data_IF_804024316432
#
_entry.id   IF_804024316432
#
_cell.length_a   1.000
_cell.length_b   1.000
_cell.length_c   1.000
_cell.angle_alpha   90.00
_cell.angle_beta   90.00
_cell.angle_gamma   90.00
#
_symmetry.space_group_name_H-M   'P 1'
#
loop_
_entity.id
_entity.type
_entity.pdbx_description
1 polymer ?
#
# COMPACT_ATOMS: atom_id res chain seq x y z
N UNK A 1 2.44 14.03 -3.27
CA UNK A 1 2.60 13.36 -4.54
C UNK A 1 1.27 12.84 -4.85
N UNK A 2 0.24 12.14 -3.87
CA UNK A 2 -0.78 11.18 -4.45
C UNK A 2 -1.71 11.98 -5.47
N UNK A 3 -1.58 13.29 -4.86
CA UNK A 3 -2.61 14.31 -5.67
C UNK A 3 -2.26 14.73 -7.13
N UNK A 4 -1.40 14.59 -7.51
CA UNK A 4 -0.38 14.35 -9.09
C UNK A 4 -1.12 13.17 -10.10
N UNK A 5 -1.97 11.99 -9.21
CA UNK A 5 -2.33 10.81 -10.26
C UNK A 5 -1.18 10.77 -10.59
N UNK A 6 0.09 9.88 -10.05
CA UNK A 6 1.17 9.96 -10.49
C UNK A 6 0.94 8.10 -11.23
N UNK A 7 1.08 7.73 -12.28
CA UNK A 7 0.87 5.92 -13.11
C UNK A 7 1.54 5.27 -12.18
N UNK A 8 2.64 5.67 -11.36
CA UNK A 8 3.55 4.33 -10.63
C UNK A 8 3.79 4.69 -8.72
N UNK A 9 2.90 4.38 -8.11
CA UNK A 9 3.32 4.47 -6.75
C UNK A 9 4.32 3.58 -6.47
N UNK A 10 5.26 4.05 -5.41
CA UNK A 10 6.18 3.31 -4.37
C UNK A 10 5.96 3.65 -3.35
N UNK A 11 5.47 2.41 -2.13
CA UNK A 11 4.80 3.06 -1.36
C UNK A 11 6.33 2.48 -0.27
N UNK A 12 7.12 2.49 0.35
CA UNK A 12 7.88 2.18 1.50
C UNK A 12 7.20 2.50 2.67
N UNK A 13 6.83 0.99 3.31
CA UNK A 13 6.44 1.01 5.09
C UNK A 13 5.66 2.14 4.92
N UNK A 14 4.55 1.55 4.32
CA UNK A 14 3.17 3.25 4.70
C UNK A 14 2.86 3.26 5.88
N UNK A 15 2.51 2.08 6.17
CA UNK A 15 1.71 1.98 7.90
C UNK A 15 2.93 1.72 9.19
N UNK A 16 4.15 1.61 9.08
CA UNK A 16 5.30 1.06 9.84
C UNK A 16 5.27 1.91 11.52
N UNK A 17 4.87 2.86 11.21
CA UNK A 17 4.89 3.59 12.29
C UNK A 17 3.10 3.68 13.29
N UNK A 18 2.09 3.28 12.40
CA UNK A 18 0.86 3.50 12.98
C UNK A 18 0.69 2.84 13.29
N UNK A 19 -0.46 2.64 14.59
CA UNK A 19 -1.48 1.40 15.42
C UNK A 19 -1.98 0.65 14.97
N UNK A 20 -2.27 -0.71 14.82
CA UNK A 20 -2.96 -1.30 14.16
C UNK A 20 -4.39 -0.72 13.60
N UNK A 21 -5.39 0.41 14.09
CA UNK A 21 -6.27 0.65 13.86
C UNK A 21 -6.46 1.86 12.86
N UNK A 22 -5.67 2.55 13.17
CA UNK A 22 -4.98 3.46 11.97
C UNK A 22 -4.14 3.03 10.97
N UNK A 23 -3.66 2.26 11.49
CA UNK A 23 -2.73 1.48 9.89
C UNK A 23 -3.87 0.91 8.89
N UNK A 24 -4.90 0.64 9.21
CA UNK A 24 -6.26 -0.55 8.96
C UNK A 24 -6.87 0.63 7.87
N UNK A 25 -7.46 1.96 8.67
CA UNK A 25 -7.44 2.84 7.82
C UNK A 25 -7.06 3.69 6.80
N UNK A 26 -5.82 3.65 7.73
CA UNK A 26 -4.99 4.27 5.93
C UNK A 26 -4.58 3.21 5.03
N UNK A 27 -4.45 2.28 5.11
CA UNK A 27 -4.46 1.10 4.14
C UNK A 27 -5.59 1.13 3.05
N UNK A 28 -6.91 1.18 4.31
CA UNK A 28 -8.35 0.83 3.22
C UNK A 28 -8.33 1.97 2.48
N UNK A 29 -7.96 3.48 2.81
CA UNK A 29 -8.19 4.46 2.07
C UNK A 29 -7.51 4.39 0.65
N UNK A 30 -5.59 3.63 0.65
CA UNK A 30 -4.88 3.55 -0.28
C UNK A 30 -5.68 2.31 -1.44
N UNK A 31 -5.96 1.63 -0.86
CA UNK A 31 -6.76 0.33 -2.01
C UNK A 31 -8.04 1.24 -2.47
N UNK A 32 -8.90 2.63 -1.96
CA UNK A 32 -9.96 2.93 -2.56
C UNK A 32 -9.37 3.79 -3.70
N UNK A 33 -8.34 4.48 -3.40
CA UNK A 33 -7.87 5.53 -4.46
C UNK A 33 -6.76 4.48 -5.42
N UNK A 34 -6.34 3.04 -4.99
CA UNK A 34 -6.18 2.40 -5.72
C UNK A 34 -6.67 1.75 -6.99
N UNK A 35 -8.36 1.39 -6.81
CA UNK A 35 -9.45 0.95 -7.09
C UNK A 35 -10.10 2.02 -8.47
N UNK A 36 -9.64 3.39 -7.97
CA UNK A 36 -10.21 4.16 -8.90
C UNK A 36 -9.09 4.83 -9.47
N UNK A 37 -7.98 5.11 -9.52
CA UNK A 37 -7.04 5.31 -10.09
C UNK A 37 -6.10 4.63 -10.79
N UNK A 38 -5.77 3.19 -10.67
CA UNK A 38 -5.65 2.19 -11.14
C UNK A 38 -3.88 2.77 -11.41
N UNK A 39 -3.04 2.82 -11.09
CA UNK A 39 -1.64 3.11 -11.13
C UNK A 39 -0.64 1.69 -10.97
N UNK A 40 -0.08 1.69 -11.15
CA UNK A 40 1.19 0.50 -11.37
C UNK A 40 1.70 0.79 -9.77
N UNK A 41 1.89 -0.49 -8.69
CA UNK A 41 2.24 0.17 -7.76
C UNK A 41 3.21 -1.29 -7.01
N UNK A 42 4.12 -0.28 -5.80
CA UNK A 42 5.38 -1.27 -5.43
C UNK A 42 4.99 -0.65 -4.10
N UNK A 43 4.61 -1.99 -3.48
CA UNK A 43 4.42 -1.72 -1.85
C UNK A 43 5.35 -2.43 -1.20
N UNK A 44 6.30 -2.29 -0.28
CA UNK A 44 7.53 -3.10 0.72
C UNK A 44 7.08 -2.66 1.82
N UNK A 45 6.44 -4.01 2.73
CA UNK A 45 5.97 -4.25 3.70
C UNK A 45 6.10 -5.19 4.31
N UNK A 46 6.96 -5.27 6.00
CA UNK A 46 7.12 -6.47 6.88
C UNK A 46 5.74 -7.28 7.32
N UNK A 47 4.74 -6.15 7.23
CA UNK A 47 3.20 -6.65 7.16
C UNK A 47 2.62 -7.96 6.43
N UNK A 48 2.42 -8.87 7.32
CA UNK A 48 2.33 -10.18 5.77
C UNK A 48 0.47 -9.88 5.72
N UNK A 49 -0.54 -9.41 6.49
CA UNK A 49 -1.46 -9.03 6.60
C UNK A 49 -1.51 -8.08 5.09
N UNK A 50 -1.04 -7.08 5.28
CA UNK A 50 -1.42 -5.98 3.76
C UNK A 50 -0.48 -6.76 2.45
N UNK A 51 0.53 -7.59 2.96
CA UNK A 51 1.25 -7.99 1.83
C UNK A 51 0.04 -9.02 1.03
N UNK A 52 -0.62 -10.03 2.06
CA UNK A 52 -1.42 -10.52 1.51
C UNK A 52 -3.06 -10.13 0.77
N UNK A 53 -3.21 -8.90 0.83
CA UNK A 53 -3.62 -8.25 -0.23
C UNK A 53 -3.42 -7.74 -1.38
N UNK A 54 -1.99 -7.72 -1.79
CA UNK A 54 -1.64 -7.45 -2.54
C UNK A 54 -1.53 -8.74 -4.00
N UNK A 55 -1.53 -8.37 -5.02
CA UNK A 55 -1.91 -9.48 -6.70
C UNK A 55 -0.60 -10.26 -6.60
N UNK A 56 0.09 -9.48 -6.21
CA UNK A 56 1.79 -10.37 -5.89
C UNK A 56 2.34 -9.85 -4.70
N UNK A 57 2.85 -10.98 -4.22
CA UNK A 57 3.56 -10.90 -3.44
C UNK A 57 5.27 -11.66 -3.59
N UNK A 58 6.57 -10.86 -3.32
CA UNK A 58 7.79 -11.40 -3.54
C UNK A 58 8.16 -10.92 -2.02
N UNK A 59 9.01 -12.65 -1.60
CA UNK A 59 9.53 -12.64 -0.50
C UNK A 59 10.69 -12.16 -0.66
N UNK A 60 11.77 -11.37 -0.34
CA UNK A 60 13.04 -11.46 0.11
C UNK A 60 13.82 -12.06 1.05
N UNK A 61 14.82 -12.66 0.83
CA UNK A 61 15.37 -13.77 1.67
C UNK A 61 16.47 -13.07 2.25
#
# INVERSE_FOLDING_TARGET
ALVRRPALWLLDEPTGNLDPATAEEVFGFLLSLHAELRPTTLLVTHNPGLAGRCMRTLRLG
#
